data_IF_345136012187
#
_entry.id   IF_345136012187
#
_cell.length_a   1.000
_cell.length_b   1.000
_cell.length_c   1.000
_cell.angle_alpha   90.00
_cell.angle_beta   90.00
_cell.angle_gamma   90.00
#
_symmetry.space_group_name_H-M   'P 1'
#
loop_
_entity.id
_entity.type
_entity.pdbx_description
1 polymer ?
#
# COMPACT_ATOMS: atom_id res chain seq x y z
N UNK A 1 35.71 -20.09 -2.12
CA UNK A 1 35.53 -19.00 -1.22
C UNK A 1 36.62 -18.94 0.09
N UNK A 2 36.68 -17.79 0.16
CA UNK A 2 37.96 -17.66 1.65
C UNK A 2 37.56 -17.78 2.89
N UNK A 3 35.75 -17.25 3.03
CA UNK A 3 35.47 -17.42 4.67
C UNK A 3 35.76 -18.32 5.08
N UNK A 4 34.80 -19.79 3.90
CA UNK A 4 35.05 -21.03 5.04
C UNK A 4 36.29 -21.70 5.41
N UNK A 5 37.66 -21.50 5.20
CA UNK A 5 38.53 -21.76 5.61
C UNK A 5 38.58 -20.80 7.19
N UNK A 6 37.77 -19.62 7.94
CA UNK A 6 38.13 -19.31 8.81
C UNK A 6 37.21 -20.33 10.06
N UNK A 7 37.43 -20.33 11.10
CA UNK A 7 37.03 -20.25 12.15
C UNK A 7 35.06 -20.43 12.15
N UNK A 8 34.42 -20.92 12.89
CA UNK A 8 32.73 -20.55 12.62
C UNK A 8 32.56 -18.92 13.34
N UNK A 9 33.03 -19.30 14.30
CA UNK A 9 33.18 -17.62 15.09
C UNK A 9 33.45 -16.62 14.48
N UNK A 10 34.63 -16.85 13.69
CA UNK A 10 35.14 -15.33 12.57
C UNK A 10 33.81 -15.82 11.80
N UNK A 11 33.49 -16.34 10.99
CA UNK A 11 32.21 -16.13 9.64
C UNK A 11 31.40 -15.45 10.05
N UNK A 12 30.98 -15.90 11.43
CA UNK A 12 29.57 -15.22 12.30
C UNK A 12 29.85 -13.64 12.50
N UNK A 13 31.48 -13.33 13.09
CA UNK A 13 31.54 -12.22 13.13
C UNK A 13 31.51 -11.05 11.66
N UNK A 14 32.04 -11.71 10.83
CA UNK A 14 32.08 -11.42 9.53
C UNK A 14 30.71 -10.70 8.76
N UNK A 15 30.11 -11.92 8.92
CA UNK A 15 28.62 -11.92 8.37
C UNK A 15 27.51 -10.77 9.33
N UNK A 16 28.06 -11.00 10.83
CA UNK A 16 27.03 -10.02 11.70
C UNK A 16 27.51 -7.82 11.21
N UNK A 17 29.06 -7.98 10.69
CA UNK A 17 28.96 -6.46 10.10
C UNK A 17 28.80 -6.05 8.87
N UNK A 18 28.19 -7.51 8.11
CA UNK A 18 28.48 -6.94 6.73
C UNK A 18 26.89 -6.27 6.76
N UNK A 19 26.61 -5.60 5.40
CA UNK A 19 25.04 -5.27 5.03
C UNK A 19 24.42 -5.88 4.55
N UNK A 20 23.08 -5.76 5.02
CA UNK A 20 22.14 -6.17 4.32
C UNK A 20 21.67 -6.59 2.68
N UNK A 21 22.23 -5.68 1.66
CA UNK A 21 22.30 -6.04 0.43
C UNK A 21 23.76 -6.91 0.03
N UNK A 22 24.86 -6.64 0.49
CA UNK A 22 26.03 -8.04 0.86
C UNK A 22 25.36 -9.04 1.36
N UNK A 23 25.07 -9.46 2.57
CA UNK A 23 24.53 -10.50 2.54
C UNK A 23 23.39 -11.24 1.94
N UNK A 24 22.61 -10.60 1.27
CA UNK A 24 21.73 -11.22 -0.01
C UNK A 24 22.47 -11.50 -0.88
N UNK A 25 23.19 -11.17 -1.41
CA UNK A 25 23.98 -11.03 -2.80
C UNK A 25 25.12 -12.28 -2.62
N UNK A 26 25.55 -12.64 -1.12
CA UNK A 26 26.36 -13.94 -0.87
C UNK A 26 25.43 -14.75 -0.46
N UNK A 27 24.00 -15.14 -0.48
CA UNK A 27 23.06 -15.87 0.01
C UNK A 27 22.93 -16.59 -2.09
N UNK A 28 23.36 -15.52 -2.91
CA UNK A 28 23.17 -16.12 -4.26
C UNK A 28 24.38 -16.75 -4.62
N UNK A 29 25.56 -16.74 -4.26
CA UNK A 29 26.71 -17.16 -4.47
C UNK A 29 26.79 -18.94 -4.26
N UNK A 30 26.06 -19.40 -3.01
CA UNK A 30 26.11 -21.11 -3.41
C UNK A 30 25.20 -21.57 -2.26
N UNK A 31 24.64 -22.54 -2.49
CA UNK A 31 24.24 -22.59 -1.88
C UNK A 31 24.51 -23.46 -0.02
N UNK A 32 25.67 -23.76 0.32
CA UNK A 32 26.57 -23.14 1.59
C UNK A 32 26.34 -22.16 2.22
N UNK A 33 26.67 -20.83 1.44
CA UNK A 33 26.42 -19.95 1.88
C UNK A 33 25.49 -19.17 2.29
N UNK A 34 24.27 -19.63 1.85
CA UNK A 34 22.79 -19.39 1.74
C UNK A 34 22.90 -19.86 3.65
N UNK A 35 22.85 -21.35 3.71
CA UNK A 35 22.72 -22.03 4.81
C UNK A 35 23.86 -21.18 5.81
N UNK A 36 24.95 -20.82 6.14
CA UNK A 36 25.59 -20.16 6.47
C UNK A 36 25.06 -19.03 7.35
N UNK A 37 24.65 -18.15 6.44
CA UNK A 37 23.66 -17.12 6.67
C UNK A 37 22.50 -17.31 7.19
N UNK A 38 21.90 -18.16 6.80
CA UNK A 38 20.41 -18.98 7.43
C UNK A 38 20.38 -19.78 8.87
N UNK A 39 22.27 -20.25 9.08
CA UNK A 39 22.06 -20.51 10.34
C UNK A 39 22.72 -19.60 11.33
N UNK A 40 22.93 -18.69 10.92
CA UNK A 40 24.05 -17.25 11.60
C UNK A 40 22.52 -15.89 12.33
N UNK A 41 23.32 -15.33 13.46
CA UNK A 41 22.39 -14.68 14.20
C UNK A 41 21.95 -13.73 13.27
N UNK A 42 22.38 -13.48 12.16
CA UNK A 42 22.13 -12.36 11.01
C UNK A 42 20.24 -13.16 10.84
N UNK A 43 19.88 -13.91 10.68
CA UNK A 43 18.55 -14.83 10.05
C UNK A 43 17.67 -13.74 11.13
N UNK A 44 17.80 -13.08 12.32
CA UNK A 44 17.12 -12.61 12.99
C UNK A 44 16.87 -11.15 12.22
N UNK A 45 17.60 -10.23 11.49
CA UNK A 45 17.75 -9.74 10.84
C UNK A 45 16.79 -9.37 9.47
N UNK A 46 16.42 -10.37 8.82
CA UNK A 46 15.68 -11.16 8.03
C UNK A 46 14.64 -11.24 8.58
N UNK A 47 14.13 -12.06 9.91
CA UNK A 47 13.19 -12.16 10.43
C UNK A 47 12.05 -11.01 10.76
N UNK A 48 12.78 -9.76 11.03
CA UNK A 48 12.09 -8.77 11.59
C UNK A 48 11.62 -7.64 10.23
N UNK A 49 12.12 -8.35 8.78
CA UNK A 49 11.24 -8.03 7.24
C UNK A 49 9.86 -8.30 7.40
N UNK A 50 8.47 -7.25 7.20
CA UNK A 50 7.30 -8.04 7.11
C UNK A 50 7.19 -7.87 5.66
N UNK A 51 7.88 -6.59 4.98
CA UNK A 51 7.66 -6.02 3.51
C UNK A 51 9.16 -5.88 3.08
N UNK A 52 8.69 -6.18 1.33
CA UNK A 52 9.14 -5.84 0.55
C UNK A 52 8.62 -5.41 -0.78
N UNK A 53 9.36 -4.27 -0.83
CA UNK A 53 9.02 -3.03 -2.07
C UNK A 53 9.61 -3.19 -3.40
N UNK A 54 9.04 -3.31 -4.04
CA UNK A 54 9.35 -3.00 -5.75
C UNK A 54 8.77 -1.89 -5.65
N UNK A 55 9.85 -1.11 -6.64
CA UNK A 55 9.65 0.29 -6.90
C UNK A 55 10.01 0.50 -8.28
N UNK A 56 9.11 0.72 -9.47
CA UNK A 56 9.44 1.06 -10.66
C UNK A 56 9.69 2.23 -11.12
N UNK A 57 10.55 2.70 -11.52
CA UNK A 57 10.70 3.84 -11.57
C UNK A 57 11.81 4.29 -12.91
N UNK A 58 11.87 5.53 -13.70
CA UNK A 58 12.62 5.63 -15.26
C UNK A 58 12.96 3.76 -15.61
N UNK A 59 12.62 3.31 -15.94
CA UNK A 59 12.66 2.16 -16.71
C UNK A 59 13.91 0.74 -15.84
N UNK A 60 13.69 1.20 -14.36
CA UNK A 60 14.19 0.35 -13.07
C UNK A 60 13.41 0.19 -12.37
N UNK A 61 13.44 -1.23 -11.70
CA UNK A 61 13.06 -1.60 -10.70
C UNK A 61 14.05 -1.63 -9.46
N UNK A 62 13.27 -0.95 -8.28
CA UNK A 62 14.10 -1.31 -7.13
C UNK A 62 13.69 -2.12 -6.22
N UNK A 63 13.86 -3.18 -5.61
CA UNK A 63 13.67 -3.88 -4.56
C UNK A 63 14.47 -2.76 -3.19
N UNK A 64 13.11 -2.65 -2.51
CA UNK A 64 13.42 -1.77 -1.20
C UNK A 64 13.06 -2.97 -0.08
N UNK A 65 13.85 -3.19 1.56
CA UNK A 65 13.02 -2.98 2.61
C UNK A 65 12.75 -1.42 3.13
N UNK A 66 11.58 -0.86 3.66
CA UNK A 66 11.30 -0.26 4.24
C UNK A 66 11.32 -0.15 5.27
N UNK A 67 12.48 0.98 6.12
CA UNK A 67 12.88 0.99 7.60
C UNK A 67 12.63 2.18 7.84
N UNK A 68 12.04 2.80 8.77
CA UNK A 68 11.99 4.36 9.40
C UNK A 68 12.88 5.58 8.83
N UNK A 69 12.49 6.55 8.19
CA UNK A 69 13.13 7.47 7.66
C UNK A 69 13.60 7.02 6.42
N UNK A 70 13.58 5.87 5.97
CA UNK A 70 14.38 5.42 4.26
C UNK A 70 13.76 4.08 4.16
N UNK A 71 13.97 3.75 2.63
CA UNK A 71 13.85 2.16 1.72
C UNK A 71 15.37 1.93 1.52
N UNK A 72 15.61 0.81 2.27
CA UNK A 72 17.01 0.60 2.20
C UNK A 72 16.66 -0.30 0.66
N UNK A 73 17.20 0.52 -0.31
CA UNK A 73 17.77 -0.22 -1.48
C UNK A 73 18.75 -1.88 -1.17
N UNK A 74 17.52 -2.83 -1.67
CA UNK A 74 18.53 -4.34 -1.74
C UNK A 74 19.27 -4.51 -2.98
N UNK A 75 18.53 -4.33 -3.83
CA UNK A 75 18.94 -4.84 -5.17
C UNK A 75 17.85 -3.84 -6.28
N UNK A 76 18.90 -3.68 -7.29
CA UNK A 76 18.17 -3.02 -8.62
C UNK A 76 18.47 -4.15 -9.86
N UNK A 77 16.83 -4.12 -10.48
CA UNK A 77 16.17 -4.84 -11.77
C UNK A 77 16.58 -3.84 -12.31
N UNK A 78 17.48 -3.95 -14.04
CA UNK A 78 17.60 -2.97 -14.99
C UNK A 78 17.55 -3.93 -16.49
N UNK A 79 17.75 -3.16 -17.25
CA UNK A 79 18.02 -4.05 -18.43
C UNK A 79 19.48 -3.45 -19.49
N UNK A 80 19.99 -4.28 -19.93
CA UNK A 80 21.71 -4.87 -20.24
C UNK A 80 21.90 -3.35 -20.72
N UNK A 81 22.92 -3.05 -20.86
CA UNK A 81 23.32 -1.98 -21.35
C UNK A 81 24.81 -2.34 -21.77
N UNK A 82 24.63 -2.82 -23.46
CA UNK A 82 26.11 -2.98 -23.79
C UNK A 82 27.32 -2.88 -24.14
N UNK A 83 27.05 -1.47 -23.38
CA UNK A 83 28.35 -0.34 -23.17
C UNK A 83 29.15 -0.37 -21.79
N UNK A 84 29.16 -1.56 -21.23
CA UNK A 84 29.44 -2.56 -20.24
C UNK A 84 30.47 -3.44 -20.02
N UNK A 85 31.47 -4.22 -19.78
CA UNK A 85 31.92 -5.30 -19.63
C UNK A 85 31.97 -5.56 -18.60
N UNK A 86 31.93 -5.30 -17.17
CA UNK A 86 32.38 -5.94 -15.93
C UNK A 86 31.27 -6.72 -15.22
N UNK A 87 30.74 -7.50 -15.89
CA UNK A 87 29.46 -8.57 -15.33
C UNK A 87 29.91 -9.54 -14.61
N UNK A 88 29.29 -9.85 -13.46
CA UNK A 88 29.72 -11.10 -13.19
C UNK A 88 28.09 -12.49 -13.39
N UNK A 89 28.44 -13.48 -13.10
CA UNK A 89 26.99 -14.07 -13.09
C UNK A 89 26.43 -14.84 -11.78
N UNK A 90 25.78 -14.70 -11.10
CA UNK A 90 24.99 -15.43 -10.22
C UNK A 90 23.46 -16.57 -10.24
N UNK A 91 23.50 -17.41 -10.07
CA UNK A 91 22.62 -18.30 -10.16
C UNK A 91 21.32 -17.90 -8.93
N UNK A 92 20.17 -17.20 -9.76
CA UNK A 92 19.17 -16.80 -8.69
C UNK A 92 18.22 -18.09 -8.96
N UNK A 93 17.36 -19.07 -7.89
CA UNK A 93 16.29 -19.81 -8.17
C UNK A 93 16.13 -20.52 -9.51
N UNK A 94 17.86 -21.04 -9.81
CA UNK A 94 17.53 -21.68 -11.24
C UNK A 94 18.02 -21.26 -12.46
N UNK A 95 18.05 -19.69 -12.14
CA UNK A 95 18.27 -18.76 -13.46
C UNK A 95 19.56 -18.10 -13.28
N UNK A 96 20.40 -18.06 -14.50
CA UNK A 96 21.57 -17.26 -14.53
C UNK A 96 21.48 -15.83 -14.44
N UNK A 97 21.83 -14.74 -13.93
CA UNK A 97 21.61 -13.95 -13.78
C UNK A 97 22.93 -12.67 -13.99
N UNK A 98 22.90 -12.08 -15.00
CA UNK A 98 24.39 -10.57 -15.12
C UNK A 98 24.03 -9.27 -13.65
N UNK A 99 24.94 -9.98 -13.11
CA UNK A 99 25.21 -8.86 -11.97
C UNK A 99 26.19 -7.62 -12.36
N UNK A 100 26.38 -6.48 -11.89
CA UNK A 100 27.14 -5.34 -11.63
C UNK A 100 26.85 -5.04 -10.27
N UNK A 101 27.82 -4.40 -9.55
CA UNK A 101 27.59 -3.49 -7.99
C UNK A 101 28.35 -2.17 -8.61
N UNK A 102 27.07 -1.45 -8.70
CA UNK A 102 27.14 0.00 -9.16
C UNK A 102 27.64 0.71 -7.42
N UNK A 103 28.13 2.27 -7.40
CA UNK A 103 28.29 3.13 -6.59
C UNK A 103 27.03 4.14 -7.18
N UNK A 104 26.00 4.41 -5.63
CA UNK A 104 24.37 5.17 -6.07
C UNK A 104 24.44 5.47 -4.86
N UNK A 105 24.12 6.90 -4.81
CA UNK A 105 23.38 7.39 -3.54
C UNK A 105 24.62 7.31 -2.33
N UNK A 106 26.24 7.37 -1.90
CA UNK A 106 26.77 6.92 -1.19
C UNK A 106 27.07 5.19 -0.97
N UNK A 107 25.97 4.54 -1.74
CA UNK A 107 26.14 2.90 -1.51
C UNK A 107 26.44 2.04 -2.71
N UNK A 108 26.64 1.18 -2.67
CA UNK A 108 27.35 -0.13 -3.00
C UNK A 108 25.60 -0.65 -3.34
N UNK A 109 24.92 -0.54 -4.65
CA UNK A 109 23.98 -1.64 -4.76
C UNK A 109 24.15 -2.85 -5.68
N UNK A 110 23.60 -3.98 -5.95
CA UNK A 110 23.95 -4.92 -6.85
C UNK A 110 22.78 -4.51 -8.02
N UNK A 111 22.87 -4.72 -8.82
CA UNK A 111 22.65 -4.56 -9.94
C UNK A 111 22.43 -5.54 -10.98
N UNK A 112 21.08 -6.06 -10.75
CA UNK A 112 20.41 -7.39 -11.43
C UNK A 112 20.21 -7.24 -13.13
N UNK A 113 21.03 -7.60 -14.52
CA UNK A 113 20.66 -7.11 -15.46
C UNK A 113 19.63 -8.01 -16.19
N UNK A 114 18.65 -7.52 -16.99
CA UNK A 114 17.63 -8.48 -17.89
C UNK A 114 18.14 -7.84 -19.92
N UNK A 115 18.22 -9.08 -20.10
CA UNK A 115 18.34 -9.01 -21.96
C UNK A 115 16.66 -8.19 -21.97
N UNK A 116 16.18 -7.46 -23.41
CA UNK A 116 14.94 -6.98 -23.28
C UNK A 116 13.90 -7.66 -23.00
N UNK A 117 13.80 -9.04 -23.50
CA UNK A 117 12.71 -10.29 -23.54
C UNK A 117 12.92 -10.94 -22.37
N UNK A 118 13.56 -10.69 -21.17
CA UNK A 118 13.85 -11.57 -19.94
C UNK A 118 13.37 -10.89 -18.51
N UNK A 119 12.96 -9.61 -18.28
CA UNK A 119 12.88 -9.17 -17.62
C UNK A 119 11.58 -10.08 -16.92
N UNK A 120 11.43 -10.36 -17.08
CA UNK A 120 9.65 -11.04 -16.04
C UNK A 120 10.38 -12.34 -15.83
N UNK A 121 11.58 -13.17 -16.68
CA UNK A 121 11.78 -14.27 -16.18
C UNK A 121 12.86 -13.77 -15.07
N UNK A 122 13.46 -13.07 -14.91
CA UNK A 122 14.50 -12.03 -13.81
C UNK A 122 13.59 -12.09 -12.71
N UNK A 123 12.63 -11.30 -12.91
CA UNK A 123 11.77 -10.83 -11.66
C UNK A 123 11.43 -11.72 -11.10
N UNK A 124 10.66 -12.67 -12.05
CA UNK A 124 10.14 -14.35 -11.01
C UNK A 124 11.33 -15.14 -10.48
N UNK A 125 12.32 -15.21 -11.27
CA UNK A 125 13.23 -15.67 -10.30
C UNK A 125 13.92 -15.32 -9.11
N UNK A 126 14.11 -13.57 -9.43
CA UNK A 126 14.48 -12.71 -8.13
C UNK A 126 13.49 -12.78 -6.89
N UNK A 127 11.86 -12.61 -7.14
CA UNK A 127 10.90 -12.96 -6.32
C UNK A 127 10.77 -14.67 -5.93
N UNK A 128 10.76 -15.33 -6.41
CA UNK A 128 10.66 -16.80 -5.66
C UNK A 128 11.98 -16.99 -5.12
N UNK A 129 12.62 -16.45 -5.23
CA UNK A 129 14.08 -16.02 -4.17
C UNK A 129 13.73 -15.52 -2.82
N UNK A 130 13.37 -14.96 -2.63
CA UNK A 130 12.61 -13.97 -1.73
C UNK A 130 11.88 -14.55 -1.31
N UNK A 131 10.79 -15.41 -1.77
CA UNK A 131 9.54 -15.65 -0.98
C UNK A 131 10.43 -17.07 -0.08
N UNK A 132 11.21 -17.89 -0.59
CA UNK A 132 11.72 -19.03 -0.01
C UNK A 132 12.56 -18.27 1.30
N UNK A 133 13.46 -16.99 1.15
CA UNK A 133 14.36 -16.77 1.66
C UNK A 133 13.68 -15.91 3.05
N UNK A 134 12.77 -15.10 2.47
CA UNK A 134 12.39 -14.71 3.54
C UNK A 134 10.63 -14.91 3.91
N UNK A 135 10.30 -16.28 3.55
CA UNK A 135 9.26 -17.36 4.04
C UNK A 135 7.74 -16.71 3.57
N UNK A 136 6.79 -17.24 3.54
CA UNK A 136 5.40 -16.65 3.76
C UNK A 136 4.75 -15.95 4.04
N UNK A 137 5.15 -15.22 5.07
CA UNK A 137 4.83 -13.91 6.11
C UNK A 137 5.00 -12.52 5.94
N UNK A 138 6.38 -12.37 4.72
CA UNK A 138 6.16 -11.08 4.47
C UNK A 138 5.40 -10.77 3.00
N UNK A 139 4.97 -9.92 2.87
CA UNK A 139 4.22 -8.97 2.31
C UNK A 139 4.55 -8.28 1.03
N UNK A 140 4.62 -8.52 -0.03
CA UNK A 140 4.97 -7.82 -1.45
C UNK A 140 4.53 -6.78 -1.91
N UNK A 141 4.68 -5.68 -2.37
CA UNK A 141 4.17 -4.49 -2.57
C UNK A 141 4.64 -4.03 -3.88
N UNK A 142 4.13 -4.00 -4.93
CA UNK A 142 4.29 -3.30 -6.12
C UNK A 142 4.24 -1.74 -6.37
N UNK A 143 5.03 -0.76 -6.40
CA UNK A 143 4.82 0.88 -6.49
C UNK A 143 4.99 0.68 -8.12
N UNK A 144 3.82 1.42 -8.58
CA UNK A 144 3.44 1.74 -9.80
C UNK A 144 3.58 3.55 -9.94
N UNK A 145 4.09 3.71 -10.37
CA UNK A 145 4.27 5.35 -10.48
C UNK A 145 4.04 6.02 -12.09
N UNK A 146 3.58 5.23 -12.68
CA UNK A 146 2.81 5.61 -14.12
C UNK A 146 1.70 4.14 -14.52
N UNK A 147 1.30 4.17 -15.42
CA UNK A 147 0.21 2.92 -16.23
C UNK A 147 0.28 2.90 -17.26
N UNK A 148 1.89 3.09 -17.44
CA UNK A 148 2.83 2.64 -19.29
C UNK A 148 3.21 1.35 -19.23
N UNK A 149 3.15 0.41 -18.16
CA UNK A 149 3.75 -0.66 -18.04
C UNK A 149 3.18 -1.67 -17.19
N UNK A 150 2.44 -2.44 -17.17
CA UNK A 150 1.85 -3.59 -16.57
C UNK A 150 2.14 -4.25 -15.39
N UNK A 151 1.81 -4.46 -14.46
CA UNK A 151 2.72 -4.98 -13.23
C UNK A 151 2.80 -6.20 -12.95
N UNK A 152 3.67 -6.88 -12.91
CA UNK A 152 4.06 -8.33 -13.12
C UNK A 152 3.04 -9.06 -12.04
N UNK A 153 2.81 -10.59 -12.49
CA UNK A 153 2.18 -10.92 -12.09
C UNK A 153 2.70 -12.19 -10.67
N UNK A 154 3.32 -11.38 -9.73
CA UNK A 154 4.28 -12.64 -8.86
C UNK A 154 3.05 -12.71 -7.33
N UNK A 155 3.63 -13.98 -7.25
CA UNK A 155 2.93 -14.43 -6.01
C UNK A 155 2.91 -13.66 -4.69
N UNK A 156 1.99 -13.49 -3.93
CA UNK A 156 1.38 -12.70 -2.96
C UNK A 156 1.57 -11.40 -3.21
N UNK A 157 1.91 -10.62 -4.33
CA UNK A 157 2.53 -9.16 -4.76
C UNK A 157 0.97 -8.76 -4.24
N UNK A 158 1.23 -7.38 -3.91
CA UNK A 158 -0.27 -6.82 -3.85
C UNK A 158 0.13 -5.08 -4.52
N UNK A 159 -0.78 -4.86 -5.86
CA UNK A 159 -0.23 -3.44 -5.89
C UNK A 159 -0.26 -2.37 -5.59
N UNK A 160 0.31 -1.37 -4.92
CA UNK A 160 0.24 -0.23 -5.00
C UNK A 160 0.41 1.15 -6.08
N UNK A 161 -0.21 2.00 -6.01
CA UNK A 161 -0.60 2.99 -7.07
C UNK A 161 -0.35 4.39 -6.55
N UNK A 162 0.77 4.96 -6.72
CA UNK A 162 1.64 6.67 -5.91
C UNK A 162 1.57 7.48 -7.06
N UNK A 163 1.05 7.77 -7.49
CA UNK A 163 0.64 8.59 -8.95
C UNK A 163 0.09 9.82 -8.15
N UNK A 164 1.33 10.84 -7.88
CA UNK A 164 0.99 12.24 -7.81
C UNK A 164 0.81 13.19 -9.24
N UNK A 165 -0.35 13.41 -9.65
CA UNK A 165 -0.17 14.12 -11.42
C UNK A 165 -0.29 15.46 -11.42
N UNK A 166 0.38 15.66 -12.05
CA UNK A 166 0.36 17.13 -12.81
C UNK A 166 -0.45 16.59 -14.24
N UNK A 167 -0.10 15.69 -14.66
CA UNK A 167 -0.71 15.00 -15.87
C UNK A 167 -1.72 14.56 -16.29
N UNK A 168 -2.52 14.92 -17.89
CA UNK A 168 -3.56 14.24 -17.82
C UNK A 168 -3.40 12.47 -17.89
N UNK A 169 -4.63 12.14 -17.57
CA UNK A 169 -5.17 10.96 -16.96
C UNK A 169 -5.92 10.66 -18.20
N UNK A 170 -5.32 9.99 -18.77
CA UNK A 170 -6.39 8.85 -19.82
C UNK A 170 -6.99 7.90 -19.24
N UNK A 171 -8.51 7.84 -19.00
CA UNK A 171 -9.36 7.00 -18.31
C UNK A 171 -9.31 6.05 -18.74
N UNK A 172 -9.26 5.44 -20.44
CA UNK A 172 -9.55 4.27 -20.62
C UNK A 172 -8.35 3.37 -21.06
N UNK A 173 -6.55 3.39 -20.75
CA UNK A 173 -5.40 3.54 -20.71
C UNK A 173 -5.45 2.89 -19.08
N UNK A 174 -6.13 3.96 -18.50
CA UNK A 174 -5.90 3.72 -16.99
C UNK A 174 -6.79 2.65 -16.62
N UNK A 175 -8.10 2.60 -16.70
CA UNK A 175 -9.53 1.22 -16.68
C UNK A 175 -8.49 0.20 -16.98
N UNK A 176 -7.80 0.42 -17.93
CA UNK A 176 -7.36 -1.32 -19.17
C UNK A 176 -6.10 -1.94 -17.83
N UNK A 177 -5.30 -0.75 -17.41
CA UNK A 177 -4.36 -0.60 -16.27
C UNK A 177 -4.58 -1.23 -15.06
N UNK A 178 -5.59 -1.12 -14.39
CA UNK A 178 -6.28 -1.53 -13.10
C UNK A 178 -7.03 -2.04 -13.68
N UNK A 179 -7.56 -2.74 -14.43
CA UNK A 179 -7.66 -4.14 -15.00
C UNK A 179 -7.26 -5.55 -14.78
N UNK A 180 -5.48 -5.23 -15.19
CA UNK A 180 -4.60 -5.79 -15.25
C UNK A 180 -3.76 -6.09 -13.86
N UNK A 181 -3.94 -5.17 -13.01
CA UNK A 181 -3.17 -5.22 -11.84
C UNK A 181 -3.59 -6.96 -11.10
N UNK A 182 -2.95 -7.17 -10.19
CA UNK A 182 -2.77 -7.91 -9.36
C UNK A 182 -4.23 -7.57 -8.56
N UNK A 183 -3.78 -7.78 -6.96
CA UNK A 183 -4.87 -7.36 -5.71
C UNK A 183 -4.15 -6.14 -5.22
N UNK A 184 -5.17 -5.35 -5.13
CA UNK A 184 -4.91 -3.62 -5.36
C UNK A 184 -5.01 -3.10 -4.09
N UNK A 185 -4.15 -2.98 -3.04
CA UNK A 185 -3.82 -2.44 -1.57
C UNK A 185 -4.04 -1.42 -1.17
N UNK A 186 -3.39 -0.59 -2.00
CA UNK A 186 -3.75 1.01 -2.13
C UNK A 186 -3.78 1.73 -3.53
N UNK A 187 -3.79 2.77 -3.40
CA UNK A 187 -4.36 4.18 -4.31
C UNK A 187 -4.07 5.07 -4.28
N UNK A 188 -2.51 5.59 -4.28
CA UNK A 188 -3.07 7.44 -4.19
C UNK A 188 -2.70 7.77 -5.46
N UNK A 189 -3.62 8.53 -6.00
CA UNK A 189 -4.11 9.22 -7.14
C UNK A 189 -4.96 10.89 -7.02
N UNK A 190 -4.09 11.79 -7.58
CA UNK A 190 -4.81 13.28 -7.65
C UNK A 190 -5.06 13.31 -8.78
N UNK A 191 -6.68 13.34 -9.06
CA UNK A 191 -7.41 13.71 -10.30
C UNK A 191 -7.91 14.88 -10.75
N UNK A 192 -6.86 14.91 -11.49
CA UNK A 192 -7.56 16.97 -11.83
C UNK A 192 -8.22 17.27 -13.10
N UNK A 193 -8.88 16.09 -13.72
CA UNK A 193 -9.73 16.51 -14.87
C UNK A 193 -9.94 14.57 -15.27
N UNK A 194 -11.54 14.73 -15.02
CA UNK A 194 -12.43 13.38 -15.60
C UNK A 194 -13.03 13.52 -17.01
N UNK A 195 -12.94 13.74 -17.51
CA UNK A 195 -13.26 13.22 -19.27
C UNK A 195 -14.43 12.55 -19.68
N UNK A 196 -13.84 11.30 -19.05
CA UNK A 196 -14.55 9.89 -18.97
C UNK A 196 -14.87 9.22 -17.59
N UNK A 197 -16.31 8.14 -17.41
CA UNK A 197 -16.31 7.83 -16.14
C UNK A 197 -16.13 6.97 -15.95
N UNK A 198 -15.26 6.18 -14.71
CA UNK A 198 -14.58 4.70 -14.76
C UNK A 198 -16.64 4.13 -14.41
N UNK A 199 -16.32 2.96 -15.19
CA UNK A 199 -16.89 1.38 -14.62
C UNK A 199 -17.58 1.59 -13.33
N UNK A 200 -18.63 1.22 -12.97
CA UNK A 200 -18.83 0.96 -11.51
C UNK A 200 -18.18 -0.40 -10.74
N UNK A 201 -18.18 -1.13 -12.03
CA UNK A 201 -17.10 -2.29 -11.99
C UNK A 201 -15.86 -2.42 -11.37
N UNK A 202 -15.43 -1.07 -11.96
CA UNK A 202 -13.56 -0.89 -12.41
C UNK A 202 -12.70 -1.71 -10.42
N UNK A 203 -12.39 -2.34 -11.10
CA UNK A 203 -11.25 -3.09 -9.70
C UNK A 203 -10.58 -1.73 -8.81
N UNK A 204 -10.60 -0.50 -9.75
CA UNK A 204 -10.44 0.66 -8.83
C UNK A 204 -10.97 0.65 -7.46
N UNK A 205 -12.42 0.81 -7.21
CA UNK A 205 -13.32 0.52 -6.28
C UNK A 205 -12.89 -0.73 -5.29
N UNK A 206 -12.27 -1.80 -5.66
CA UNK A 206 -12.38 -2.82 -4.87
C UNK A 206 -11.06 -2.83 -4.31
N UNK A 207 -9.85 -1.32 -4.47
CA UNK A 207 -8.69 -1.60 -3.53
C UNK A 207 -9.06 -1.11 -2.16
N UNK A 208 -8.22 -1.98 -1.01
CA UNK A 208 -8.50 -1.91 0.04
C UNK A 208 -8.28 -0.32 1.00
N UNK A 209 -7.47 0.30 0.30
CA UNK A 209 -7.65 1.94 0.79
C UNK A 209 -7.06 2.50 -0.93
N UNK A 210 -7.70 4.02 -0.55
CA UNK A 210 -7.77 4.91 -1.54
C UNK A 210 -7.74 6.16 -1.03
N UNK A 211 -6.62 7.02 -1.71
CA UNK A 211 -6.41 8.27 -1.12
C UNK A 211 -6.18 9.05 -2.65
N UNK A 212 -7.25 10.25 -2.42
CA UNK A 212 -7.15 11.17 -3.66
C UNK A 212 -7.63 12.67 -3.89
N UNK A 213 -6.89 13.38 -4.49
CA UNK A 213 -7.60 14.54 -4.52
C UNK A 213 -8.64 14.76 -5.92
N UNK A 214 -9.77 15.03 -5.71
CA UNK A 214 -10.79 15.30 -6.82
C UNK A 214 -11.18 16.53 -7.13
N UNK A 215 -10.91 17.03 -8.45
CA UNK A 215 -10.50 18.66 -8.89
C UNK A 215 -12.04 19.11 -9.46
N UNK A 216 -12.90 18.04 -9.78
CA UNK A 216 -14.33 17.71 -10.46
C UNK A 216 -15.45 16.89 -9.57
N UNK A 217 -16.48 17.52 -10.08
CA UNK A 217 -17.85 17.05 -9.15
C UNK A 217 -18.25 15.07 -9.64
N UNK A 218 -17.93 14.94 -10.57
CA UNK A 218 -18.57 13.26 -11.23
C UNK A 218 -17.26 12.44 -10.28
N UNK A 219 -16.70 12.41 -9.57
CA UNK A 219 -16.33 11.25 -8.96
C UNK A 219 -16.75 10.92 -7.64
N UNK A 220 -17.06 12.21 -6.86
CA UNK A 220 -17.91 11.73 -5.94
C UNK A 220 -19.09 10.58 -6.00
N UNK A 221 -19.96 10.39 -7.15
CA UNK A 221 -21.19 9.71 -6.89
C UNK A 221 -20.55 8.87 -7.84
N UNK A 222 -19.07 8.46 -8.25
CA UNK A 222 -18.54 7.39 -8.74
C UNK A 222 -17.83 6.63 -7.23
N UNK A 223 -17.21 7.53 -6.34
CA UNK A 223 -16.98 6.88 -4.57
C UNK A 223 -17.98 6.22 -4.19
N UNK A 224 -19.56 6.10 -4.33
CA UNK A 224 -20.47 5.35 -4.08
C UNK A 224 -20.21 3.83 -4.68
N UNK A 225 -19.48 3.45 -5.55
CA UNK A 225 -18.65 2.05 -5.67
C UNK A 225 -17.95 1.34 -4.94
N UNK A 226 -17.50 2.13 -4.26
CA UNK A 226 -16.58 1.66 -3.20
C UNK A 226 -16.39 1.06 -2.00
N UNK A 227 -16.18 -0.49 -2.25
CA UNK A 227 -15.93 -2.17 -1.91
C UNK A 227 -14.36 -1.88 -0.64
N UNK A 228 -13.65 -1.20 -0.78
CA UNK A 228 -12.36 -1.32 0.28
C UNK A 228 -12.90 -1.07 1.46
N UNK A 229 -11.84 -1.05 2.33
CA UNK A 229 -11.89 -0.48 4.03
C UNK A 229 -11.41 0.95 4.53
N UNK A 230 -10.80 1.51 3.61
CA UNK A 230 -10.41 2.89 4.37
C UNK A 230 -10.56 3.94 3.10
N UNK A 231 -11.20 5.10 3.22
CA UNK A 231 -11.07 5.70 2.10
C UNK A 231 -11.02 7.65 2.84
N UNK A 232 -10.06 8.46 1.80
CA UNK A 232 -9.79 9.61 1.94
C UNK A 232 -9.65 10.41 0.87
N UNK A 233 -10.56 11.46 0.70
CA UNK A 233 -10.66 11.97 -0.13
C UNK A 233 -10.78 13.90 -0.02
N UNK A 234 -9.95 14.51 -0.80
CA UNK A 234 -10.21 15.98 -0.47
C UNK A 234 -10.88 16.13 -1.66
N UNK A 235 -11.84 16.93 -1.66
CA UNK A 235 -12.97 16.84 -2.79
C UNK A 235 -12.82 18.79 -2.78
N UNK A 236 -12.86 19.43 -4.21
CA UNK A 236 -13.14 20.60 -4.63
C UNK A 236 -14.58 21.10 -4.56
N UNK A 237 -15.59 20.02 -4.41
CA UNK A 237 -16.90 19.92 -5.06
C UNK A 237 -17.71 18.66 -4.51
N UNK A 238 -18.30 18.54 -2.85
CA UNK A 238 -18.67 17.93 -2.49
C UNK A 238 -19.73 18.28 -2.26
N UNK A 239 -21.01 17.62 -2.42
CA UNK A 239 -22.42 17.79 -2.20
C UNK A 239 -23.08 17.41 -1.17
N UNK A 240 -24.17 17.95 0.06
CA UNK A 240 -24.33 17.47 0.90
C UNK A 240 -25.25 16.20 0.63
N UNK A 241 -25.73 16.41 -0.45
CA UNK A 241 -26.50 15.15 -1.08
C UNK A 241 -25.93 13.56 -1.25
N UNK A 242 -24.85 13.78 -1.65
CA UNK A 242 -23.92 12.58 -1.96
C UNK A 242 -23.60 12.02 -0.89
N UNK A 243 -23.22 12.80 0.15
CA UNK A 243 -23.03 12.96 1.44
C UNK A 243 -24.25 11.61 2.44
N UNK A 244 -25.41 12.30 2.59
CA UNK A 244 -26.58 11.54 2.63
C UNK A 244 -26.78 10.30 2.15
N UNK A 245 -26.41 10.36 0.71
CA UNK A 245 -27.18 9.25 0.15
C UNK A 245 -25.58 7.88 0.10
N UNK A 246 -24.37 8.75 0.51
CA UNK A 246 -23.46 7.15 0.62
C UNK A 246 -23.69 6.89 2.26
N UNK A 247 -24.49 7.80 3.40
CA UNK A 247 -24.93 7.28 4.31
C UNK A 247 -25.82 6.07 4.60
N UNK A 248 -26.90 6.81 3.59
CA UNK A 248 -28.07 5.97 3.83
C UNK A 248 -27.75 4.32 2.83
N UNK A 249 -27.13 4.10 2.03
CA UNK A 249 -26.28 3.35 1.41
C UNK A 249 -25.65 2.90 2.50
N UNK A 250 -25.40 3.24 3.31
CA UNK A 250 -24.40 1.79 4.24
C UNK A 250 -25.56 1.70 5.32
N UNK A 251 -26.43 3.00 5.69
CA UNK A 251 -27.49 1.98 6.52
C UNK A 251 -28.40 1.25 6.81
N UNK A 252 -29.10 1.08 5.19
CA UNK A 252 -29.55 -0.02 4.13
C UNK A 252 -28.70 -1.12 4.10
N UNK A 253 -27.44 -1.17 4.52
CA UNK A 253 -26.82 -2.12 4.25
C UNK A 253 -26.34 -2.86 2.35
N UNK A 254 -27.11 -1.56 1.77
CA UNK A 254 -26.96 -2.07 0.08
C UNK A 254 -25.33 -2.07 -0.19
N UNK A 255 -24.66 -1.10 0.20
CA UNK A 255 -23.25 -1.17 0.21
C UNK A 255 -22.27 -0.64 1.00
N UNK A 256 -20.79 -0.64 1.05
CA UNK A 256 -19.95 -0.62 1.78
C UNK A 256 -20.20 -1.31 3.00
N UNK A 257 -19.53 -2.62 2.71
CA UNK A 257 -19.88 -4.10 3.74
C UNK A 257 -18.36 -4.09 4.07
N UNK A 258 -17.58 -3.65 3.73
CA UNK A 258 -15.84 -3.66 4.14
C UNK A 258 -15.63 -2.43 4.64
N UNK A 259 -16.24 -1.13 4.39
CA UNK A 259 -16.33 -0.19 5.04
C UNK A 259 -15.48 0.02 6.69
N UNK A 260 -14.65 0.59 6.82
CA UNK A 260 -14.22 0.86 8.07
C UNK A 260 -14.04 2.67 8.63
N UNK A 261 -13.58 3.29 7.57
CA UNK A 261 -13.43 4.30 7.77
C UNK A 261 -13.37 4.99 6.38
N UNK A 262 -14.22 5.99 6.44
CA UNK A 262 -14.55 7.45 4.86
C UNK A 262 -13.53 8.43 5.52
N UNK A 263 -13.02 9.52 5.09
CA UNK A 263 -12.59 11.20 5.33
C UNK A 263 -12.71 11.37 4.28
N UNK A 264 -13.56 12.70 4.24
CA UNK A 264 -14.09 13.25 3.19
C UNK A 264 -13.73 14.97 3.23
N UNK A 265 -12.56 15.48 3.06
CA UNK A 265 -12.54 16.99 2.86
C UNK A 265 -12.90 17.23 1.86
N UNK A 266 -13.98 18.53 2.49
CA UNK A 266 -14.50 19.59 1.54
C UNK A 266 -13.90 20.83 1.65
N UNK A 267 -13.60 21.66 -0.12
CA UNK A 267 -13.02 22.80 0.16
C UNK A 267 -14.24 23.62 0.42
N UNK A 268 -15.22 23.66 0.27
CA UNK A 268 -16.59 24.22 0.34
C UNK A 268 -16.86 23.97 2.14
N UNK A 269 -18.05 24.75 2.51
CA UNK A 269 -18.71 24.14 3.92
C UNK A 269 -19.93 23.28 3.15
N UNK A 270 -19.79 22.23 4.31
CA UNK A 270 -20.80 21.53 4.49
C UNK A 270 -21.76 21.61 5.82
N UNK A 271 -23.29 21.76 4.87
CA UNK A 271 -24.19 22.01 5.49
C UNK A 271 -24.42 21.08 6.81
N UNK A 272 -24.01 20.73 7.66
CA UNK A 272 -23.65 19.93 8.86
C UNK A 272 -25.18 19.35 9.18
N UNK A 273 -26.19 20.42 9.93
CA UNK A 273 -27.15 20.25 10.05
C UNK A 273 -28.23 19.21 9.17
N UNK A 274 -28.20 20.12 8.16
CA UNK A 274 -28.55 19.03 7.11
C UNK A 274 -28.38 17.71 6.54
N UNK A 275 -27.15 17.86 6.76
CA UNK A 275 -26.51 16.24 6.93
C UNK A 275 -27.29 15.65 7.76
N UNK A 276 -27.01 16.06 9.28
CA UNK A 276 -27.37 15.01 10.12
C UNK A 276 -28.78 15.08 10.62
N UNK A 277 -29.36 16.23 9.92
CA UNK A 277 -30.84 15.56 9.87
C UNK A 277 -31.43 14.96 8.92
N UNK A 278 -31.07 14.74 7.87
CA UNK A 278 -31.08 14.27 6.65
C UNK A 278 -30.72 12.42 6.80
N UNK A 279 -29.87 12.09 7.46
CA UNK A 279 -29.30 10.90 7.79
C UNK A 279 -29.83 10.51 9.02
N UNK A 280 -30.81 10.73 10.01
CA UNK A 280 -31.70 10.58 11.28
C UNK A 280 -30.41 10.24 12.14
N UNK A 281 -29.46 11.06 12.34
CA UNK A 281 -28.40 10.69 13.02
C UNK A 281 -28.98 10.86 14.92
N UNK A 282 -28.45 9.78 15.33
CA UNK A 282 -28.78 9.64 16.65
C UNK A 282 -27.80 10.30 17.22
N UNK A 283 -27.74 10.60 18.56
CA UNK A 283 -27.37 11.92 19.53
C UNK A 283 -26.92 11.21 21.09
N UNK A 284 -25.40 11.46 21.31
CA UNK A 284 -25.39 10.56 22.59
C UNK A 284 -25.72 12.00 23.73
N UNK A 285 -25.18 11.25 24.53
CA UNK A 285 -25.30 12.11 25.96
C UNK A 285 -24.53 13.28 25.93
N UNK A 286 -24.07 14.63 25.91
CA UNK A 286 -23.61 15.74 25.53
C UNK A 286 -22.66 15.74 26.95
N UNK A 287 -23.30 15.03 28.26
CA UNK A 287 -22.44 15.37 29.47
C UNK A 287 -21.32 14.00 29.32
N UNK A 288 -20.95 13.06 28.73
CA UNK A 288 -20.32 11.83 28.24
C UNK A 288 -19.37 12.13 27.41
N UNK A 289 -17.82 12.02 27.97
CA UNK A 289 -17.01 11.89 26.23
C UNK A 289 -17.24 10.74 25.46
N UNK A 290 -17.28 11.13 24.20
CA UNK A 290 -17.61 9.97 23.30
C UNK A 290 -16.55 8.99 22.99
N UNK A 291 -16.41 7.86 22.58
CA UNK A 291 -15.37 6.99 22.75
C UNK A 291 -14.58 7.44 21.34
N UNK A 292 -13.21 6.93 21.43
CA UNK A 292 -12.23 7.75 19.98
C UNK A 292 -12.31 6.61 18.87
N UNK A 293 -13.03 6.61 18.11
CA UNK A 293 -12.86 4.90 16.67
C UNK A 293 -11.33 5.40 16.24
N UNK A 294 -10.36 4.77 16.58
CA UNK A 294 -9.18 4.75 16.20
C UNK A 294 -8.80 3.11 14.92
N UNK A 295 -8.09 2.89 13.92
CA UNK A 295 -7.50 1.34 13.00
C UNK A 295 -6.41 1.57 12.75
N UNK A 296 -5.73 0.99 12.87
CA UNK A 296 -4.48 0.57 12.18
C UNK A 296 -4.88 1.14 10.46
N UNK A 297 -4.01 1.81 9.94
CA UNK A 297 -3.60 2.00 8.61
C UNK A 297 -3.68 0.52 8.03
N UNK A 298 -4.53 0.83 6.51
CA UNK A 298 -4.37 -0.57 5.86
C UNK A 298 -3.36 -0.87 5.20
N UNK A 299 -2.83 0.30 4.30
CA UNK A 299 -1.18 0.56 4.11
C UNK A 299 -0.68 1.79 4.71
N UNK A 300 0.69 1.59 4.99
CA UNK A 300 1.28 2.14 6.07
C UNK A 300 2.86 2.22 5.18
N UNK A 301 3.23 3.59 4.54
CA UNK A 301 4.80 3.43 4.41
C UNK A 301 5.43 3.66 5.66
N UNK A 302 6.08 2.38 5.67
CA UNK A 302 6.62 2.52 7.51
C UNK A 302 8.09 3.51 7.54
N UNK A 303 8.54 3.66 6.34
CA UNK A 303 9.70 5.01 6.29
C UNK A 303 9.19 6.29 6.38
N UNK A 304 8.04 7.02 5.99
CA UNK A 304 7.47 8.18 6.08
C UNK A 304 6.60 8.12 7.05
N UNK A 305 5.19 7.59 7.16
CA UNK A 305 4.33 7.14 8.53
C UNK A 305 4.39 6.69 9.64
N UNK A 306 5.16 8.21 10.57
CA UNK A 306 5.52 7.64 11.84
C UNK A 306 4.17 7.68 12.79
N UNK A 307 2.86 7.74 12.42
CA UNK A 307 1.61 7.11 13.13
C UNK A 307 1.31 6.13 12.54
N UNK A 308 1.30 4.65 12.98
CA UNK A 308 0.67 3.14 12.38
C UNK A 308 -1.36 3.37 12.28
N UNK A 309 -1.74 4.42 13.00
CA UNK A 309 -2.95 4.11 13.15
C UNK A 309 -3.79 5.61 12.46
N UNK A 310 -5.13 5.49 12.30
CA UNK A 310 -5.90 6.63 11.77
C UNK A 310 -5.96 7.70 13.07
N UNK A 311 -6.19 9.04 12.42
CA UNK A 311 -7.35 9.93 12.94
C UNK A 311 -8.31 9.70 13.89
N UNK A 312 -8.24 9.76 15.29
CA UNK A 312 -9.28 9.32 15.88
C UNK A 312 -10.80 10.54 15.82
N UNK A 313 -11.32 9.60 15.66
CA UNK A 313 -12.94 9.97 15.50
C UNK A 313 -13.86 10.12 16.79
N UNK A 314 -13.53 11.07 17.29
CA UNK A 314 -14.73 11.23 19.08
C UNK A 314 -15.76 12.40 18.15
N UNK A 315 -16.68 11.31 17.99
CA UNK A 315 -18.11 12.04 17.39
C UNK A 315 -19.00 12.11 19.08
N UNK A 316 -20.00 13.10 18.55
CA UNK A 316 -21.01 12.84 19.73
C UNK A 316 -22.63 12.29 18.56
N UNK A 317 -22.44 11.98 17.67
CA UNK A 317 -23.60 11.78 16.33
C UNK A 317 -22.80 10.23 16.00
N UNK A 318 -24.08 9.63 15.49
CA UNK A 318 -23.57 8.33 14.81
C UNK A 318 -25.47 7.87 14.03
N UNK A 319 -24.92 6.45 13.47
CA UNK A 319 -26.10 6.08 12.89
C UNK A 319 -25.74 4.60 12.73
N UNK A 320 -27.12 3.36 12.76
CA UNK A 320 -26.65 2.60 12.98
C UNK A 320 -27.44 1.76 11.18
N UNK A 321 -27.03 0.66 10.94
CA UNK A 321 -26.95 0.01 9.78
C UNK A 321 -28.18 -1.02 10.46
N UNK A 322 -29.33 -1.14 9.45
CA UNK A 322 -30.52 -1.88 9.59
C UNK A 322 -30.04 -3.52 9.49
N UNK A 323 -29.29 -4.11 9.03
CA UNK A 323 -29.51 -5.52 8.84
C UNK A 323 -28.23 -6.13 9.43
N UNK A 324 -27.35 -5.21 10.55
CA UNK A 324 -26.52 -5.88 11.22
C UNK A 324 -26.61 -4.98 12.51
N UNK A 325 -27.01 -4.28 12.55
CA UNK A 325 -27.53 -3.19 13.62
C UNK A 325 -25.85 -3.01 14.09
N UNK A 326 -24.87 -2.50 13.14
CA UNK A 326 -23.65 -1.92 13.39
C UNK A 326 -23.91 -0.75 13.62
N UNK A 327 -22.79 0.29 14.04
CA UNK A 327 -22.55 1.57 14.76
C UNK A 327 -21.54 2.26 13.64
N UNK A 328 -21.84 3.44 13.02
CA UNK A 328 -21.23 4.05 12.55
C UNK A 328 -21.04 5.58 13.45
N UNK A 329 -19.85 6.35 13.73
CA UNK A 329 -19.90 7.52 14.04
C UNK A 329 -19.51 8.64 13.01
N UNK A 330 -20.23 9.69 12.92
CA UNK A 330 -20.29 10.59 11.58
C UNK A 330 -19.47 11.76 12.57
N UNK A 331 -18.73 12.38 11.98
CA UNK A 331 -18.55 13.99 12.54
C UNK A 331 -18.00 14.76 11.39
N UNK A 332 -19.12 15.66 11.66
CA UNK A 332 -18.99 16.88 10.21
C UNK A 332 -18.22 18.17 11.24
N UNK A 333 -16.93 18.35 10.99
CA UNK A 333 -15.99 19.68 11.21
C UNK A 333 -15.05 20.12 10.57
N UNK A 334 -14.86 21.32 10.63
CA UNK A 334 -13.52 21.98 9.59
C UNK A 334 -13.82 21.35 8.22
N UNK A 335 -15.05 21.76 7.73
CA UNK A 335 -15.30 20.97 5.94
C UNK A 335 -15.11 19.42 5.90
N UNK A 336 -14.85 18.77 6.88
CA UNK A 336 -14.23 17.83 6.96
C UNK A 336 -15.61 16.35 7.20
N UNK A 337 -15.83 15.79 6.35
CA UNK A 337 -16.56 14.92 7.13
C UNK A 337 -16.46 13.37 7.12
N UNK A 338 -16.20 12.94 8.75
CA UNK A 338 -15.38 11.59 9.01
C UNK A 338 -16.60 10.63 9.40
N UNK A 339 -16.45 9.22 8.88
CA UNK A 339 -17.57 8.26 9.09
C UNK A 339 -16.65 7.01 9.22
N UNK A 340 -16.35 6.88 10.87
CA UNK A 340 -15.75 5.41 11.25
C UNK A 340 -16.55 4.65 11.61
N UNK A 341 -16.23 3.49 11.09
CA UNK A 341 -17.47 2.27 11.30
C UNK A 341 -16.81 1.18 12.44
N UNK A 342 -17.27 1.22 13.68
CA UNK A 342 -17.61 -0.16 14.72
C UNK A 342 -18.08 -1.21 14.29
N UNK A 343 -17.02 -2.22 14.59
CA UNK A 343 -17.00 -3.82 14.80
C UNK A 343 -17.61 -4.27 16.53
N UNK A 344 -19.22 -3.15 16.00
CA UNK A 344 -19.83 -3.56 16.93
C UNK A 344 -21.32 -3.29 16.92
N UNK A 345 -22.43 -3.74 17.68
CA UNK A 345 -23.52 -3.89 17.13
C UNK A 345 -24.06 -2.73 18.13
N UNK A 346 -25.19 -2.04 17.90
CA UNK A 346 -25.52 -0.77 18.63
C UNK A 346 -25.87 -1.08 20.10
N UNK A 347 -26.22 -2.13 21.00
CA UNK A 347 -26.11 -2.47 22.11
C UNK A 347 -24.67 -2.18 22.99
N UNK A 348 -23.58 -3.21 21.84
CA UNK A 348 -22.38 -3.56 22.68
C UNK A 348 -21.53 -1.73 22.29
N UNK A 349 -21.99 -0.93 21.48
CA UNK A 349 -21.16 0.04 21.07
C UNK A 349 -21.64 0.79 22.12
N UNK A 350 -23.03 0.90 23.16
CA UNK A 350 -23.54 1.82 23.85
C UNK A 350 -23.27 1.23 25.28
N UNK A 351 -22.44 0.18 25.41
CA UNK A 351 -21.87 -0.73 26.82
C UNK A 351 -20.72 -0.18 26.95
N UNK A 352 -19.96 0.47 26.02
CA UNK A 352 -18.50 0.98 26.09
C UNK A 352 -18.72 2.14 26.88
N UNK A 353 -19.71 2.78 26.51
CA UNK A 353 -20.22 4.12 27.00
C UNK A 353 -20.95 3.91 28.92
N UNK A 354 -21.11 2.94 29.31
CA UNK A 354 -21.29 2.78 30.56
C UNK A 354 -20.48 2.74 31.59
#
# INVERSE_FOLDING_TARGET
>A
MKLFKYPYLVQNEILNNTEFSDLLMFSFVSKRMKKLIESSSQMQRFGNVKTIRYDHRNGRTFVCIPFHHYHDHMLQIAELDDTQNDYFQLNVSEKMINFRIVYEDNKYCPVAYYQPNECESVLNSVHDYFHIFFGNSVEYYWFAHDYTKPIPQLQNLSACIDMPTEQWLDMQRFEHFISLCPILKFIDIDILNVTAHMSPDSKFFQAEHIKMLLFEPTLPANLLNFQGRQAFVDCMRCSSRELIEFVNKWKSGEAFDKLELMKIKSFRDLAQNEILEAIEAKYFDSAKEPPAHILPKVYRDIAFDEQPNTDPITSYTYVVRETDSRVASVLIHDKTFNFGVWDKTEDEFLRIME
#
